data_IF_959139688985
#
_entry.id   IF_959139688985
#
_cell.length_a   1.000
_cell.length_b   1.000
_cell.length_c   1.000
_cell.angle_alpha   90.00
_cell.angle_beta   90.00
_cell.angle_gamma   90.00
#
_symmetry.space_group_name_H-M   'P 1'
#
loop_
_entity.id
_entity.type
_entity.pdbx_description
1 polymer ?
#
# COMPACT_ATOMS: atom_id res chain seq x y z
N UNK A 1 5.74 13.92 9.66
CA UNK A 1 4.34 14.12 8.40
C UNK A 1 4.06 12.81 9.35
N UNK A 2 2.57 12.66 8.52
CA UNK A 2 1.88 11.08 9.69
C UNK A 2 2.24 10.05 9.44
N UNK A 3 3.19 9.97 8.40
CA UNK A 3 3.71 8.51 8.06
C UNK A 3 4.91 7.96 9.02
N UNK A 4 6.07 9.07 9.10
CA UNK A 4 7.17 9.37 10.00
C UNK A 4 6.45 8.94 11.90
N UNK A 5 5.35 9.81 11.98
CA UNK A 5 4.91 9.29 13.12
C UNK A 5 4.12 8.15 13.50
N UNK A 6 4.14 7.25 12.38
CA UNK A 6 3.00 6.11 12.89
C UNK A 6 3.96 4.96 12.15
N UNK A 7 5.37 5.03 12.69
CA UNK A 7 6.40 3.99 12.04
C UNK A 7 5.98 3.30 10.72
N UNK A 8 5.10 4.17 9.39
CA UNK A 8 5.06 3.70 7.95
C UNK A 8 5.77 3.96 7.16
N UNK A 9 6.94 5.04 7.44
CA UNK A 9 8.37 5.63 6.71
C UNK A 9 9.42 5.63 7.90
N UNK A 10 10.64 5.57 6.85
CA UNK A 10 11.99 6.18 7.67
C UNK A 10 12.81 7.17 6.88
N UNK A 11 13.81 7.59 7.23
CA UNK A 11 14.39 8.74 6.15
C UNK A 11 15.42 7.86 5.79
N UNK A 12 15.64 8.05 5.00
CA UNK A 12 16.86 7.26 3.88
C UNK A 12 17.78 8.49 4.57
N UNK A 13 19.05 7.76 5.08
CA UNK A 13 20.29 7.90 5.03
C UNK A 13 20.88 9.49 3.99
N UNK A 14 22.51 9.52 4.11
CA UNK A 14 23.02 10.07 3.60
C UNK A 14 22.88 9.81 2.18
N UNK A 15 22.32 10.37 0.98
CA UNK A 15 22.16 10.11 -0.79
C UNK A 15 23.99 10.11 -0.60
N UNK A 16 23.88 8.98 -1.38
CA UNK A 16 25.24 8.40 -2.00
C UNK A 16 25.15 8.34 -3.75
N UNK A 17 25.61 9.06 -4.22
CA UNK A 17 25.19 9.05 -5.67
C UNK A 17 25.65 8.45 -6.56
N UNK A 18 26.62 7.51 -6.20
CA UNK A 18 27.53 6.37 -6.68
C UNK A 18 26.54 4.47 -6.80
N UNK A 19 25.53 4.91 -5.69
CA UNK A 19 24.56 3.86 -5.40
C UNK A 19 23.38 3.79 -6.37
N UNK A 20 23.97 2.25 -7.81
CA UNK A 20 23.44 2.69 -8.81
C UNK A 20 22.02 1.67 -8.83
N UNK A 21 21.58 1.15 -7.62
CA UNK A 21 20.17 0.08 -7.49
C UNK A 21 19.15 1.64 -6.52
N UNK A 22 19.28 3.12 -6.79
CA UNK A 22 17.85 3.45 -5.94
C UNK A 22 16.48 3.22 -7.12
N UNK A 23 15.70 3.45 -6.78
CA UNK A 23 14.13 3.22 -7.11
C UNK A 23 13.43 4.35 -6.22
N UNK A 24 12.50 5.39 -7.18
CA UNK A 24 11.90 6.24 -6.41
C UNK A 24 10.31 6.35 -7.19
N UNK A 25 9.49 6.27 -6.46
CA UNK A 25 7.92 6.37 -6.77
C UNK A 25 7.40 7.35 -6.63
N UNK A 26 7.00 8.17 -7.89
CA UNK A 26 6.58 9.31 -7.89
C UNK A 26 5.09 8.99 -7.13
N UNK A 27 4.95 10.36 -6.71
CA UNK A 27 3.27 10.43 -5.84
C UNK A 27 3.15 12.23 -5.87
N UNK A 28 1.85 11.63 -5.19
CA UNK A 28 1.10 13.20 -5.67
C UNK A 28 -0.21 13.21 -4.56
N UNK A 29 -0.15 14.46 -4.06
CA UNK A 29 -1.45 14.35 -2.96
C UNK A 29 -2.97 14.69 -3.75
N UNK A 30 -3.94 14.19 -2.99
CA UNK A 30 -4.84 13.96 -3.46
C UNK A 30 -5.89 14.75 -2.30
N UNK A 31 -6.52 16.04 -2.41
CA UNK A 31 -7.03 16.09 -1.34
C UNK A 31 -8.40 16.21 -1.47
N UNK A 32 -9.32 15.20 -0.70
CA UNK A 32 -10.96 14.84 -0.63
C UNK A 32 -11.54 16.13 0.69
N UNK A 33 -11.79 17.23 0.42
CA UNK A 33 -12.54 17.86 0.97
C UNK A 33 -13.82 17.30 1.38
N UNK A 34 -14.71 16.71 0.94
CA UNK A 34 -15.62 15.74 1.62
C UNK A 34 -15.41 14.78 2.85
N UNK A 35 -14.00 14.53 2.93
CA UNK A 35 -13.99 13.14 3.68
C UNK A 35 -13.42 13.53 4.93
N UNK A 36 -14.48 13.35 5.99
CA UNK A 36 -14.42 13.20 7.35
C UNK A 36 -13.03 13.15 7.92
N UNK A 37 -12.51 11.89 7.96
CA UNK A 37 -11.37 10.76 8.10
C UNK A 37 -9.88 11.08 7.60
N UNK A 38 -9.98 11.29 6.27
CA UNK A 38 -8.65 11.89 5.53
C UNK A 38 -9.25 12.46 4.44
N UNK A 39 -8.73 14.07 4.96
CA UNK A 39 -8.70 14.93 3.93
C UNK A 39 -7.73 14.77 2.57
N UNK A 40 -6.64 14.24 3.12
CA UNK A 40 -5.15 14.09 2.34
C UNK A 40 -5.44 12.84 2.25
N UNK A 41 -4.81 12.65 0.95
CA UNK A 41 -4.53 10.96 0.20
C UNK A 41 -2.91 11.34 -0.63
N UNK A 42 -2.24 10.55 0.19
CA UNK A 42 -0.89 10.41 -1.07
C UNK A 42 -1.17 9.03 -1.96
N UNK A 43 -0.81 9.36 -3.00
CA UNK A 43 -1.36 8.51 -4.18
C UNK A 43 0.11 8.21 -4.68
N UNK A 44 0.49 6.64 -4.33
CA UNK A 44 1.86 6.40 -5.27
C UNK A 44 1.59 5.80 -6.75
N UNK A 45 2.16 6.50 -7.60
CA UNK A 45 2.24 6.10 -9.15
C UNK A 45 3.32 4.73 -9.31
N UNK A 46 3.17 3.42 -8.90
CA UNK A 46 3.75 2.77 -9.56
C UNK A 46 3.67 2.29 -10.77
N UNK A 47 2.97 3.07 -11.68
CA UNK A 47 2.75 2.12 -13.08
C UNK A 47 3.43 3.33 -13.86
N UNK A 48 4.57 4.14 -13.20
CA UNK A 48 5.48 5.08 -13.86
C UNK A 48 6.60 4.23 -14.75
N UNK A 49 6.36 4.66 -16.23
CA UNK A 49 7.85 3.79 -16.56
C UNK A 49 9.17 4.22 -16.05
N UNK A 50 10.06 3.22 -15.76
CA UNK A 50 11.58 4.07 -15.04
C UNK A 50 12.65 3.88 -16.04
N UNK A 51 13.87 4.53 -15.87
CA UNK A 51 14.92 4.13 -16.91
C UNK A 51 15.05 3.29 -17.23
N UNK A 52 14.89 1.81 -16.58
CA UNK A 52 15.02 0.66 -17.53
C UNK A 52 13.61 0.05 -18.30
N UNK A 53 12.97 1.26 -18.87
CA UNK A 53 11.85 0.71 -19.78
C UNK A 53 10.30 -0.45 -18.93
N UNK A 54 10.87 -0.53 -17.43
CA UNK A 54 9.69 -1.51 -17.09
C UNK A 54 8.81 -0.55 -15.54
N UNK A 55 7.81 -0.60 -15.25
CA UNK A 55 7.28 -0.38 -14.07
C UNK A 55 7.53 -1.03 -13.03
N UNK A 56 6.81 -0.43 -11.72
CA UNK A 56 7.35 -1.33 -10.80
C UNK A 56 6.41 -2.50 -10.83
N UNK A 57 5.19 -2.28 -10.73
CA UNK A 57 4.29 -3.14 -11.12
C UNK A 57 4.47 -4.21 -12.54
N UNK A 58 5.20 -3.99 -13.58
CA UNK A 58 5.73 -4.91 -13.99
C UNK A 58 6.84 -5.48 -14.30
N UNK A 59 7.47 -5.82 -12.39
CA UNK A 59 8.55 -6.70 -11.75
C UNK A 59 7.96 -6.91 -10.71
N UNK A 60 6.58 -6.65 -10.12
CA UNK A 60 6.34 -7.29 -8.92
C UNK A 60 5.57 -8.82 -9.54
N UNK A 61 5.86 -9.81 -8.35
CA UNK A 61 4.74 -11.04 -8.98
C UNK A 61 3.49 -11.29 -8.40
N UNK A 62 3.00 -11.89 -8.84
CA UNK A 62 1.44 -11.38 -8.38
C UNK A 62 1.38 -13.09 -7.68
N UNK A 63 1.07 -12.49 -6.53
CA UNK A 63 0.59 -13.92 -5.59
C UNK A 63 -0.48 -14.71 -5.51
N UNK A 64 -0.40 -16.15 -5.11
CA UNK A 64 -1.95 -16.42 -5.53
C UNK A 64 -2.59 -15.84 -4.51
N UNK A 65 -3.67 -16.81 -5.10
CA UNK A 65 -5.40 -15.54 -4.95
C UNK A 65 -5.50 -16.91 -2.98
N UNK A 66 -5.19 -15.78 -2.26
CA UNK A 66 -5.15 -16.25 -0.93
C UNK A 66 -6.59 -16.09 -0.04
N UNK A 67 -7.82 -15.17 -1.30
CA UNK A 67 -8.83 -14.76 -0.52
C UNK A 67 -9.66 -16.19 -1.13
N UNK A 68 -10.72 -16.24 0.24
CA UNK A 68 -12.18 -17.59 0.00
C UNK A 68 -13.00 -16.77 -0.96
N UNK A 69 -13.58 -17.31 -1.65
CA UNK A 69 -14.16 -17.31 -3.02
C UNK A 69 -15.80 -16.24 -2.35
N UNK A 70 -15.94 -15.77 -2.99
CA UNK A 70 -17.39 -14.39 -2.77
C UNK A 70 -18.33 -15.37 -2.30
N UNK A 71 -18.85 -16.58 -2.72
CA UNK A 71 -19.89 -17.49 -2.42
C UNK A 71 -19.45 -18.25 -1.20
N UNK A 72 -18.49 -18.38 -0.92
CA UNK A 72 -18.02 -19.12 0.92
C UNK A 72 -18.24 -18.20 1.55
N UNK A 73 -17.46 -17.21 0.99
CA UNK A 73 -18.09 -15.63 2.11
C UNK A 73 -19.10 -15.16 2.95
N UNK A 74 -20.36 -15.09 1.80
CA UNK A 74 -21.71 -14.66 1.46
C UNK A 74 -22.13 -16.03 2.57
N UNK A 75 -21.96 -16.84 2.06
CA UNK A 75 -23.08 -18.17 3.05
C UNK A 75 -22.57 -17.81 4.53
N UNK A 76 -21.05 -17.98 5.03
CA UNK A 76 -20.45 -17.50 6.15
C UNK A 76 -21.28 -16.94 6.57
N UNK A 77 -20.74 -15.41 6.36
CA UNK A 77 -21.80 -14.40 6.31
C UNK A 77 -23.52 -14.49 7.18
N UNK A 78 -24.07 -15.16 6.32
CA UNK A 78 -25.47 -15.39 6.61
C UNK A 78 -25.83 -17.32 7.73
N UNK A 79 -25.11 -17.67 8.16
CA UNK A 79 -24.57 -18.51 8.62
C UNK A 79 -25.67 -18.73 10.34
N UNK A 80 -24.79 -17.45 10.72
CA UNK A 80 -25.26 -17.13 12.00
C UNK A 80 -26.23 -15.22 11.96
N UNK A 81 -27.20 -15.42 13.48
CA UNK A 81 -28.33 -14.33 13.38
C UNK A 81 -27.81 -12.96 13.08
N UNK A 82 -26.03 -12.78 13.89
CA UNK A 82 -25.53 -11.40 13.94
C UNK A 82 -23.77 -11.62 13.27
N UNK A 83 -23.91 -10.45 12.51
CA UNK A 83 -23.04 -10.54 12.09
C UNK A 83 -21.64 -9.29 12.31
N UNK A 84 -20.66 -9.38 12.68
CA UNK A 84 -19.74 -8.38 13.13
C UNK A 84 -18.97 -7.61 11.60
N UNK A 85 -19.35 -6.43 11.72
CA UNK A 85 -18.14 -5.79 10.73
C UNK A 85 -17.49 -4.49 11.36
N UNK A 86 -16.04 -4.15 10.78
CA UNK A 86 -15.09 -3.02 11.02
C UNK A 86 -14.66 -2.87 10.24
N UNK A 87 -13.75 -1.39 10.36
CA UNK A 87 -13.20 -0.89 9.38
C UNK A 87 -12.01 -1.08 10.09
N UNK A 88 -10.54 -1.24 9.51
CA UNK A 88 -9.61 -1.26 9.71
C UNK A 88 -8.87 -0.14 9.20
N UNK A 89 -8.60 0.34 9.98
CA UNK A 89 -7.73 2.40 9.08
C UNK A 89 -6.44 1.53 8.82
N UNK A 90 -6.13 2.22 7.66
CA UNK A 90 -4.92 2.09 7.09
C UNK A 90 -4.90 0.95 6.75
N UNK A 91 -5.54 0.04 6.41
CA UNK A 91 -4.89 -1.89 6.46
C UNK A 91 -3.84 -2.15 5.77
N UNK A 92 -3.93 -1.57 4.45
CA UNK A 92 -2.46 -2.04 3.68
C UNK A 92 -0.73 -1.45 4.71
N UNK A 93 -1.24 -0.36 5.27
CA UNK A 93 0.22 -0.29 6.34
C UNK A 93 0.20 -0.84 7.59
N UNK A 94 -0.95 -1.85 7.81
CA UNK A 94 -0.31 -2.53 9.23
C UNK A 94 0.72 -3.99 8.09
N UNK A 95 0.81 -3.88 7.53
CA UNK A 95 1.92 -4.85 6.57
C UNK A 95 3.25 -4.48 6.31
N UNK A 96 3.85 -5.57 7.56
CA UNK A 96 5.70 -5.27 7.35
C UNK A 96 6.06 -5.39 6.23
N UNK A 97 7.14 -4.56 5.38
CA UNK A 97 7.58 -4.99 4.20
C UNK A 97 8.88 -5.52 5.02
N UNK A 98 9.93 -6.51 4.33
CA UNK A 98 10.37 -7.69 4.71
C UNK A 98 12.13 -6.52 4.48
N UNK A 99 13.35 -6.69 5.54
CA UNK A 99 14.27 -5.49 4.92
C UNK A 99 15.09 -5.65 3.68
N UNK A 100 14.66 -6.77 2.95
CA UNK A 100 15.24 -6.89 1.57
C UNK A 100 15.14 -6.36 0.44
N UNK A 101 13.52 -5.93 0.76
CA UNK A 101 12.61 -5.17 -0.62
C UNK A 101 12.51 -3.73 0.22
N UNK A 102 13.64 -3.10 1.49
CA UNK A 102 13.53 -1.82 1.72
C UNK A 102 14.69 -0.78 1.07
#
# INVERSE_FOLDING_TARGET
>A
MEYLKLGHMETIGQFNETQSNEYYIPHHAVFKSTSITTKLRVVFDASTICSTGKSLNDLLMKGPVVQPTLYSTLLRFRVHQVALTADIEKMYRQILIHNDDC
#
